data_IF_958406141047
#
_entry.id   IF_958406141047
#
_cell.length_a   1.000
_cell.length_b   1.000
_cell.length_c   1.000
_cell.angle_alpha   90.00
_cell.angle_beta   90.00
_cell.angle_gamma   90.00
#
_symmetry.space_group_name_H-M   'P 1'
#
loop_
_entity.id
_entity.type
_entity.pdbx_description
1 polymer ?
#
# COMPACT_ATOMS: atom_id res chain seq x y z
N UNK A 1 47.14 -31.84 29.84
CA UNK A 1 48.33 -32.38 28.59
C UNK A 1 48.67 -31.44 28.30
N UNK A 2 50.26 -31.29 28.11
CA UNK A 2 50.75 -30.00 27.61
C UNK A 2 50.48 -30.08 25.57
N UNK A 3 50.34 -28.97 25.11
CA UNK A 3 49.87 -29.20 23.82
C UNK A 3 51.23 -29.60 23.25
N UNK A 4 51.73 -30.83 22.83
CA UNK A 4 53.13 -31.11 22.47
C UNK A 4 53.27 -31.07 20.81
N UNK A 5 52.42 -31.09 20.12
CA UNK A 5 52.46 -30.79 18.67
C UNK A 5 51.77 -29.78 17.84
N UNK A 6 52.17 -29.68 17.15
CA UNK A 6 51.71 -28.13 16.37
C UNK A 6 50.01 -28.44 15.80
N UNK A 7 49.63 -29.48 15.84
CA UNK A 7 48.13 -30.26 15.65
C UNK A 7 47.54 -29.82 16.75
N UNK A 8 47.70 -29.75 18.32
CA UNK A 8 47.15 -29.97 19.53
C UNK A 8 47.07 -28.55 19.49
N UNK A 9 47.91 -27.66 18.80
CA UNK A 9 47.83 -25.72 19.26
C UNK A 9 46.77 -25.55 18.23
N UNK A 10 46.85 -26.13 16.53
CA UNK A 10 45.58 -25.86 16.10
C UNK A 10 44.58 -26.28 16.12
N UNK A 11 44.46 -27.32 16.60
CA UNK A 11 42.99 -27.64 16.98
C UNK A 11 42.69 -26.74 18.64
N UNK A 12 43.29 -26.33 19.48
CA UNK A 12 43.02 -25.46 20.70
C UNK A 12 42.95 -24.24 20.41
N UNK A 13 43.40 -23.67 18.87
CA UNK A 13 43.44 -22.10 18.41
C UNK A 13 41.89 -22.38 17.96
N UNK A 14 41.13 -22.78 17.40
CA UNK A 14 40.27 -23.30 16.64
C UNK A 14 39.12 -23.55 17.52
N UNK A 15 39.32 -24.60 18.71
CA UNK A 15 38.28 -24.89 19.61
C UNK A 15 37.80 -23.27 20.35
N UNK A 16 38.72 -22.58 20.72
CA UNK A 16 38.73 -21.37 21.22
C UNK A 16 37.89 -20.07 20.27
N UNK A 17 38.58 -20.32 19.02
CA UNK A 17 37.77 -19.20 18.01
C UNK A 17 36.74 -19.59 17.88
N UNK A 18 36.18 -20.77 18.08
CA UNK A 18 34.58 -21.23 17.71
C UNK A 18 33.59 -21.44 18.88
N UNK A 19 34.52 -20.97 19.99
CA UNK A 19 34.17 -21.10 21.33
C UNK A 19 33.27 -22.52 21.64
N UNK A 20 33.77 -23.58 21.16
CA UNK A 20 33.26 -25.15 21.35
C UNK A 20 33.48 -25.85 22.40
N UNK A 21 35.03 -25.22 22.82
CA UNK A 21 35.56 -25.66 24.16
C UNK A 21 35.53 -27.05 24.53
N UNK A 22 36.24 -28.10 24.32
CA UNK A 22 35.64 -29.98 24.34
C UNK A 22 36.40 -29.85 25.69
N UNK A 23 36.84 -28.83 26.47
CA UNK A 23 37.99 -28.55 27.68
C UNK A 23 38.94 -29.73 27.93
N UNK A 24 39.25 -30.68 26.68
CA UNK A 24 40.39 -31.70 26.77
C UNK A 24 41.85 -30.52 26.64
N UNK A 25 41.62 -29.14 26.40
CA UNK A 25 43.16 -28.80 26.01
C UNK A 25 42.49 -27.45 26.77
N UNK A 26 42.95 -26.82 27.60
CA UNK A 26 42.97 -26.04 28.35
C UNK A 26 44.34 -25.39 28.87
N UNK A 27 44.12 -23.39 28.93
CA UNK A 27 45.37 -22.93 29.64
C UNK A 27 45.40 -22.58 31.01
N UNK A 28 47.05 -22.81 31.54
CA UNK A 28 46.77 -22.66 32.67
C UNK A 28 47.60 -21.28 33.02
N UNK A 29 47.39 -20.95 34.34
CA UNK A 29 47.91 -19.45 35.15
C UNK A 29 49.55 -19.55 35.24
N UNK A 30 50.40 -20.52 34.70
CA UNK A 30 51.77 -20.89 34.47
C UNK A 30 52.15 -19.90 33.57
N UNK A 31 51.90 -19.42 32.96
CA UNK A 31 52.11 -18.68 31.29
C UNK A 31 51.71 -17.36 30.78
N UNK A 32 51.72 -16.37 31.58
CA UNK A 32 51.02 -15.25 31.24
C UNK A 32 51.17 -14.30 29.83
N UNK A 33 51.92 -15.08 28.90
CA UNK A 33 52.44 -14.67 27.46
C UNK A 33 50.95 -15.71 26.54
N UNK A 34 50.92 -16.76 27.74
CA UNK A 34 49.81 -17.87 26.53
C UNK A 34 47.96 -16.98 27.01
N UNK A 35 48.59 -16.60 27.97
CA UNK A 35 46.99 -15.66 28.00
C UNK A 35 46.73 -14.54 27.49
N UNK A 36 48.10 -14.09 26.89
CA UNK A 36 47.50 -12.08 26.39
C UNK A 36 47.24 -13.22 25.17
N UNK A 37 48.25 -14.18 24.64
CA UNK A 37 48.01 -14.32 22.95
C UNK A 37 46.68 -15.04 23.29
N UNK A 38 45.94 -15.18 24.28
CA UNK A 38 44.44 -15.85 23.41
C UNK A 38 43.66 -14.63 24.10
N UNK A 39 43.45 -13.37 24.34
CA UNK A 39 43.20 -12.66 24.78
C UNK A 39 43.10 -11.53 23.21
N UNK A 40 44.42 -11.50 22.79
CA UNK A 40 44.57 -10.82 21.33
C UNK A 40 43.86 -11.87 20.57
N UNK A 41 43.73 -12.82 20.29
CA UNK A 41 43.32 -14.02 19.45
C UNK A 41 41.64 -13.63 19.65
N UNK A 42 41.37 -13.97 20.79
CA UNK A 42 39.82 -13.99 20.44
C UNK A 42 39.21 -12.26 20.61
N UNK A 43 40.23 -11.55 20.52
CA UNK A 43 39.22 -9.83 20.23
C UNK A 43 39.55 -9.76 19.07
N UNK A 44 40.45 -10.14 17.82
CA UNK A 44 40.50 -10.75 16.50
C UNK A 44 39.62 -11.42 15.68
N UNK A 45 39.27 -12.30 16.45
CA UNK A 45 38.00 -13.26 15.92
C UNK A 45 36.87 -12.45 16.22
N UNK A 46 36.48 -11.93 17.48
CA UNK A 46 35.48 -11.28 17.62
C UNK A 46 35.25 -9.83 16.58
N UNK A 47 36.52 -9.44 16.24
CA UNK A 47 36.24 -8.08 15.37
C UNK A 47 36.11 -8.79 13.28
N UNK A 48 36.61 -9.95 13.13
CA UNK A 48 36.21 -10.64 11.71
C UNK A 48 34.99 -11.15 12.11
N UNK A 49 34.70 -11.68 12.47
CA UNK A 49 32.83 -12.19 13.10
C UNK A 49 32.20 -10.82 13.09
N UNK A 50 32.49 -10.01 13.49
CA UNK A 50 31.49 -8.52 13.14
C UNK A 50 31.26 -8.28 11.83
N UNK A 51 32.91 -7.83 10.75
CA UNK A 51 32.80 -7.81 10.21
C UNK A 51 32.47 -8.49 8.71
N UNK A 52 32.60 -10.14 8.84
CA UNK A 52 32.19 -11.10 7.94
C UNK A 52 29.99 -11.07 8.08
N UNK A 53 29.53 -11.20 9.01
CA UNK A 53 28.00 -11.22 9.47
C UNK A 53 27.50 -10.10 9.14
N UNK A 54 28.22 -8.91 9.73
CA UNK A 54 28.27 -7.20 9.22
C UNK A 54 27.86 -6.98 7.74
N UNK A 55 28.66 -7.90 6.41
CA UNK A 55 28.94 -7.69 5.20
C UNK A 55 28.01 -8.54 4.72
N UNK A 56 27.83 -9.31 5.44
CA UNK A 56 26.57 -10.48 4.41
C UNK A 56 25.20 -10.14 4.84
N UNK A 57 25.09 -9.67 6.14
CA UNK A 57 23.77 -8.62 6.30
C UNK A 57 23.49 -7.58 5.21
N UNK A 58 24.62 -6.71 5.08
CA UNK A 58 24.44 -6.01 4.13
C UNK A 58 24.38 -5.79 2.29
N UNK A 59 24.73 -7.32 2.50
CA UNK A 59 24.65 -8.11 0.67
C UNK A 59 23.00 -8.36 0.71
N UNK A 60 23.00 -8.78 1.72
CA UNK A 60 21.37 -9.68 1.48
C UNK A 60 20.40 -8.43 1.59
N UNK A 61 20.28 -7.42 2.30
CA UNK A 61 20.23 -6.46 2.56
C UNK A 61 19.86 -5.38 1.25
N UNK A 62 21.11 -5.74 0.64
CA UNK A 62 20.60 -4.73 -0.66
C UNK A 62 19.79 -5.20 -2.12
N UNK A 63 18.44 -4.91 -2.43
CA UNK A 63 18.05 -5.29 -3.72
C UNK A 63 18.87 -4.85 -4.64
N UNK A 64 19.55 -6.04 -5.17
CA UNK A 64 21.05 -5.82 -6.16
C UNK A 64 19.90 -5.66 -8.01
N UNK A 65 18.96 -6.44 -7.67
CA UNK A 65 18.20 -6.44 -8.88
C UNK A 65 16.89 -5.55 -9.72
N UNK A 66 17.10 -4.43 -8.31
CA UNK A 66 15.72 -3.26 -8.63
C UNK A 66 16.12 -2.37 -9.70
N UNK A 67 17.42 -1.74 -9.76
CA UNK A 67 18.19 -0.85 -10.04
C UNK A 67 18.38 -1.11 -11.97
N UNK A 68 18.82 -2.25 -11.91
CA UNK A 68 19.24 -2.44 -13.89
C UNK A 68 17.84 -2.87 -14.48
N UNK A 69 16.76 -2.72 -13.77
CA UNK A 69 15.60 -3.38 -14.83
C UNK A 69 14.65 -2.61 -15.22
N UNK A 70 15.08 -1.09 -14.69
CA UNK A 70 14.31 0.76 -15.17
C UNK A 70 15.41 1.26 -16.54
N UNK A 71 14.94 1.10 -17.90
CA UNK A 71 15.66 1.94 -18.53
C UNK A 71 14.65 3.23 -18.87
N UNK A 72 15.43 4.36 -19.12
CA UNK A 72 14.25 5.65 -19.21
C UNK A 72 14.49 6.02 -20.53
N UNK A 73 13.67 6.55 -21.32
CA UNK A 73 13.84 7.11 -23.06
C UNK A 73 14.88 7.83 -22.98
N UNK A 74 15.93 7.59 -23.65
CA UNK A 74 16.91 8.81 -23.88
C UNK A 74 16.37 10.16 -24.06
N UNK A 75 15.08 10.39 -24.95
CA UNK A 75 14.59 11.78 -25.09
C UNK A 75 13.19 12.58 -24.31
N UNK A 76 13.07 13.12 -23.94
CA UNK A 76 11.98 13.39 -23.65
C UNK A 76 11.13 14.44 -24.56
N UNK A 77 9.68 14.08 -24.67
CA UNK A 77 8.73 14.80 -26.01
C UNK A 77 7.77 15.67 -25.56
N UNK A 78 7.70 16.93 -25.97
CA UNK A 78 6.61 17.86 -25.60
C UNK A 78 5.93 17.40 -26.68
N UNK A 79 4.52 17.14 -26.42
CA UNK A 79 3.18 16.62 -27.19
C UNK A 79 1.75 17.48 -26.65
N UNK A 80 0.83 17.59 -27.26
CA UNK A 80 -0.45 17.61 -26.72
C UNK A 80 -1.28 16.28 -26.30
N UNK A 81 -1.74 16.08 -25.25
CA UNK A 81 -2.50 14.84 -24.49
C UNK A 81 -3.79 15.71 -24.22
N UNK A 82 -4.96 15.31 -24.83
CA UNK A 82 -6.06 15.70 -24.45
C UNK A 82 -6.32 17.23 -24.57
N UNK A 83 -5.74 17.74 -25.36
CA UNK A 83 -5.91 19.18 -25.64
C UNK A 83 -4.84 20.35 -24.70
N UNK A 84 -3.53 19.54 -24.29
CA UNK A 84 -3.48 20.31 -22.97
C UNK A 84 -1.59 19.69 -23.57
N UNK A 85 -0.93 21.02 -23.49
CA UNK A 85 0.67 20.65 -23.49
C UNK A 85 1.46 19.54 -22.36
N UNK A 86 2.06 18.30 -22.87
CA UNK A 86 2.35 17.58 -21.38
C UNK A 86 3.66 17.28 -22.36
N UNK A 87 4.79 16.88 -21.15
CA UNK A 87 5.73 16.61 -21.37
C UNK A 87 6.02 15.14 -20.88
N UNK A 88 6.40 14.44 -22.05
CA UNK A 88 6.15 12.86 -21.92
C UNK A 88 7.77 12.13 -21.86
N UNK A 89 7.86 11.33 -20.77
CA UNK A 89 9.11 10.32 -21.17
C UNK A 89 9.10 9.25 -20.90
N UNK A 90 9.07 8.38 -21.53
CA UNK A 90 9.08 6.82 -21.65
C UNK A 90 9.65 5.88 -20.40
N UNK A 91 9.24 4.88 -19.82
CA UNK A 91 9.96 3.91 -19.37
C UNK A 91 9.84 2.78 -19.68
N UNK A 92 11.22 1.98 -20.17
CA UNK A 92 10.52 0.75 -20.75
C UNK A 92 11.23 -0.45 -19.36
N UNK A 93 10.34 -1.47 -18.87
CA UNK A 93 10.88 -2.50 -18.76
C UNK A 93 11.00 -3.54 -19.10
N UNK A 94 12.02 -4.44 -19.63
CA UNK A 94 11.97 -6.17 -19.23
C UNK A 94 13.41 -6.39 -19.65
N UNK A 95 14.05 -7.58 -19.29
CA UNK A 95 14.99 -8.55 -19.96
C UNK A 95 14.70 -9.01 -21.09
N UNK A 96 13.24 -9.05 -21.37
CA UNK A 96 12.76 -10.13 -23.21
C UNK A 96 12.17 -8.86 -24.05
N UNK A 97 12.55 -7.80 -24.02
CA UNK A 97 12.66 -6.26 -25.20
C UNK A 97 11.34 -6.08 -25.65
N UNK A 98 10.37 -6.49 -24.80
CA UNK A 98 9.18 -6.02 -25.15
C UNK A 98 9.03 -4.63 -24.68
N UNK A 99 8.36 -3.73 -25.56
CA UNK A 99 8.06 -2.18 -25.53
C UNK A 99 6.61 -1.74 -24.71
N UNK A 100 5.87 -2.53 -23.91
CA UNK A 100 4.45 -2.32 -23.79
C UNK A 100 4.21 -0.91 -23.47
N UNK A 101 3.78 -0.23 -24.34
CA UNK A 101 3.11 1.19 -24.29
C UNK A 101 1.96 1.29 -23.22
N UNK A 102 2.41 1.05 -21.60
CA UNK A 102 1.47 1.33 -20.80
C UNK A 102 0.72 2.69 -20.54
N UNK A 103 -0.61 2.80 -20.98
CA UNK A 103 -1.26 4.09 -20.68
C UNK A 103 -1.63 4.26 -19.24
N UNK A 104 -1.02 4.36 -18.27
CA UNK A 104 -0.83 4.35 -16.68
C UNK A 104 -2.00 5.36 -16.46
N UNK A 105 -3.32 5.30 -15.61
CA UNK A 105 -4.46 5.84 -15.01
C UNK A 105 -4.45 6.08 -13.89
N UNK A 106 -3.79 6.73 -12.89
CA UNK A 106 -4.41 6.76 -11.85
C UNK A 106 -5.91 6.79 -10.80
N UNK A 107 -6.24 5.76 -10.31
CA UNK A 107 -7.73 5.53 -9.82
C UNK A 107 -7.74 5.80 -8.42
N UNK A 108 -8.43 6.90 -7.72
CA UNK A 108 -8.24 7.35 -6.51
C UNK A 108 -9.57 6.33 -5.38
N UNK A 109 -8.69 5.54 -4.28
CA UNK A 109 -9.36 4.79 -3.61
C UNK A 109 -9.60 5.19 -2.41
N UNK A 110 -10.80 5.52 -2.05
CA UNK A 110 -11.11 5.72 -0.53
C UNK A 110 -11.44 4.72 0.55
N UNK A 111 -11.67 4.86 1.96
CA UNK A 111 -11.99 3.78 2.76
C UNK A 111 -12.99 5.13 4.05
N UNK A 112 -13.99 4.02 4.27
CA UNK A 112 -15.25 4.59 5.24
C UNK A 112 -14.21 5.12 6.45
N UNK A 113 -13.19 5.46 6.76
CA UNK A 113 -13.08 6.11 8.02
C UNK A 113 -12.73 7.15 8.31
N UNK A 114 -12.81 7.67 9.76
CA UNK A 114 -13.01 8.86 10.32
C UNK A 114 -11.19 9.58 10.40
N UNK A 115 -10.04 8.31 10.26
CA UNK A 115 -8.44 8.87 10.40
C UNK A 115 -7.74 8.45 8.78
N UNK A 116 -7.18 9.32 8.50
CA UNK A 116 -6.00 9.13 7.11
C UNK A 116 -5.29 8.21 7.02
N UNK A 117 -5.24 7.32 8.34
CA UNK A 117 -4.60 5.99 8.42
C UNK A 117 -5.07 4.94 8.89
N UNK A 118 -6.07 4.28 8.37
CA UNK A 118 -6.74 3.00 9.27
C UNK A 118 -5.78 1.94 9.60
N UNK A 119 -6.00 1.76 11.06
CA UNK A 119 -5.20 0.68 11.28
C UNK A 119 -5.84 -0.87 10.78
N UNK A 120 -5.44 -1.72 10.15
CA UNK A 120 -5.80 -2.87 9.43
C UNK A 120 -5.90 -3.75 10.57
N UNK A 121 -6.77 -4.04 11.41
CA UNK A 121 -6.79 -4.63 12.55
C UNK A 121 -8.13 -5.83 12.17
N UNK A 122 -8.75 -5.15 11.06
CA UNK A 122 -10.45 -6.02 10.91
C UNK A 122 -9.91 -5.64 9.33
N UNK A 123 -10.68 -6.59 8.51
CA UNK A 123 -11.25 -6.36 7.16
C UNK A 123 -11.76 -4.95 6.69
N UNK A 124 -11.00 -3.95 5.64
CA UNK A 124 -12.00 -2.92 5.48
C UNK A 124 -11.92 -2.54 3.59
N UNK A 125 -12.97 -2.45 4.04
CA UNK A 125 -13.92 -2.41 2.19
C UNK A 125 -12.91 -0.78 1.55
N UNK A 126 -12.21 -1.00 1.08
CA UNK A 126 -11.65 -0.05 -0.15
C UNK A 126 -12.56 0.18 -1.03
N UNK A 127 -13.20 1.51 -1.93
CA UNK A 127 -13.66 1.58 -2.68
C UNK A 127 -13.28 2.66 -3.70
N UNK A 128 -13.88 2.80 -4.96
CA UNK A 128 -13.74 4.21 -6.03
C UNK A 128 -14.89 4.20 -6.25
N UNK A 129 -15.34 6.02 -6.44
CA UNK A 129 -16.12 6.77 -6.77
C UNK A 129 -16.07 6.70 -8.40
N UNK A 130 -16.67 6.26 -9.07
CA UNK A 130 -17.07 5.89 -10.88
C UNK A 130 -17.87 7.63 -11.13
N UNK A 131 -16.99 8.74 -10.55
CA UNK A 131 -17.38 9.85 -11.50
C UNK A 131 -17.16 10.28 -12.90
N UNK A 132 -17.45 11.44 -12.76
CA UNK A 132 -17.00 11.72 -14.34
C UNK A 132 -15.77 11.65 -14.98
N UNK A 133 -15.02 11.78 -14.02
CA UNK A 133 -13.78 11.76 -13.95
C UNK A 133 -13.09 10.70 -13.53
N UNK A 134 -13.26 9.39 -13.26
CA UNK A 134 -13.18 8.08 -13.47
C UNK A 134 -12.13 8.23 -14.63
N UNK A 135 -11.41 7.00 -14.54
CA UNK A 135 -10.99 6.52 -15.59
C UNK A 135 -11.69 4.67 -16.30
N UNK A 136 -12.62 4.66 -15.15
CA UNK A 136 -13.19 3.41 -15.73
C UNK A 136 -14.90 3.95 -15.80
N UNK A 137 -14.76 5.38 -16.06
CA UNK A 137 -16.48 5.41 -16.28
C UNK A 137 -17.04 5.29 -17.48
N UNK A 138 -16.32 5.10 -18.42
CA UNK A 138 -16.81 4.74 -19.92
C UNK A 138 -17.20 3.16 -19.87
N UNK A 139 -15.86 2.54 -19.62
CA UNK A 139 -16.31 0.98 -19.34
C UNK A 139 -17.67 0.66 -18.62
N UNK A 140 -17.82 1.57 -17.24
CA UNK A 140 -18.96 1.06 -16.12
C UNK A 140 -20.01 1.29 -16.81
N UNK A 141 -20.10 2.57 -17.79
CA UNK A 141 -21.63 3.57 -17.96
C UNK A 141 -22.22 2.23 -19.00
N UNK A 142 -21.47 1.24 -19.87
CA UNK A 142 -21.76 0.17 -20.16
C UNK A 142 -22.04 -0.65 -19.77
N UNK A 143 -22.40 -1.09 -18.40
CA UNK A 143 -22.98 -1.83 -17.18
C UNK A 143 -21.69 -2.80 -16.85
N UNK A 144 -20.63 -2.08 -17.09
CA UNK A 144 -19.14 -2.91 -16.82
C UNK A 144 -19.09 -4.20 -16.86
N UNK A 145 -19.75 -4.85 -18.26
CA UNK A 145 -19.23 -6.50 -18.77
C UNK A 145 -18.32 -6.25 -20.30
N UNK A 146 -18.44 -7.80 -20.58
CA UNK A 146 -18.01 -7.76 -22.09
C UNK A 146 -18.49 -7.20 -23.67
N UNK A 147 -19.79 -5.86 -23.25
CA UNK A 147 -20.39 -4.92 -23.92
C UNK A 147 -18.95 -4.48 -25.33
N UNK A 148 -18.16 -4.55 -25.14
CA UNK A 148 -16.88 -3.67 -25.74
C UNK A 148 -15.67 -3.87 -25.24
N UNK A 149 -15.54 -4.90 -26.28
CA UNK A 149 -13.89 -5.41 -26.06
C UNK A 149 -12.64 -4.68 -25.93
N UNK A 150 -12.99 -2.65 -26.41
CA UNK A 150 -11.92 -1.79 -26.41
C UNK A 150 -12.16 -1.27 -24.55
N UNK A 151 -13.29 -1.44 -24.22
CA UNK A 151 -12.98 -0.90 -23.33
C UNK A 151 -12.68 -1.78 -21.89
N UNK A 152 -12.51 -3.12 -22.01
CA UNK A 152 -12.23 -4.16 -21.50
C UNK A 152 -10.72 -4.26 -22.10
N UNK A 153 -9.85 -3.49 -22.92
CA UNK A 153 -8.99 -3.96 -22.23
C UNK A 153 -7.61 -2.91 -21.63
N UNK A 154 -8.08 -3.59 -20.20
CA UNK A 154 -7.28 -2.78 -19.01
C UNK A 154 -6.94 -3.91 -18.09
N UNK A 155 -6.39 -3.60 -17.13
CA UNK A 155 -5.94 -4.66 -15.58
C UNK A 155 -5.67 -2.76 -14.32
N UNK A 156 -6.68 -3.32 -13.57
CA UNK A 156 -6.21 -2.56 -12.33
C UNK A 156 -5.60 -3.27 -11.44
N UNK A 157 -4.71 -2.15 -11.23
CA UNK A 157 -3.34 -2.38 -10.55
C UNK A 157 -3.72 -2.13 -9.10
N UNK A 158 -3.45 -2.58 -7.89
CA UNK A 158 -4.03 -1.81 -7.03
C UNK A 158 -2.77 -2.44 -6.06
N UNK A 159 -2.22 -1.37 -5.15
CA UNK A 159 -0.99 -1.03 -4.37
C UNK A 159 -1.75 -0.37 -3.40
N UNK A 160 -1.09 -1.14 -1.82
CA UNK A 160 -1.19 -0.95 -0.92
C UNK A 160 0.51 -1.00 -0.19
N UNK A 161 0.38 0.25 0.22
CA UNK A 161 1.78 0.61 0.74
C UNK A 161 1.51 0.90 2.69
N UNK A 162 1.98 0.32 3.51
CA UNK A 162 1.65 0.26 4.66
C UNK A 162 2.95 0.17 5.69
N UNK A 163 3.00 0.67 6.77
CA UNK A 163 4.03 0.85 7.97
C UNK A 163 3.65 -1.08 9.36
N UNK A 164 5.04 -1.75 8.81
CA UNK A 164 5.04 -2.39 9.82
C UNK A 164 5.10 -2.22 11.40
N UNK A 165 4.29 -2.43 12.80
CA UNK A 165 4.37 -1.62 13.61
C UNK A 165 5.53 -1.82 14.72
N UNK A 166 6.00 -3.04 14.67
CA UNK A 166 7.52 -3.66 15.22
C UNK A 166 8.49 -3.28 14.47
N UNK A 167 8.61 -2.87 13.20
CA UNK A 167 10.16 -2.37 12.42
C UNK A 167 9.76 -1.10 11.84
N UNK A 168 8.91 -0.69 11.99
CA UNK A 168 9.03 0.71 11.35
C UNK A 168 8.98 0.73 9.67
N UNK A 169 9.13 -0.22 9.28
CA UNK A 169 9.60 -0.86 7.98
C UNK A 169 8.19 -0.44 7.28
N UNK A 170 8.17 0.00 6.02
CA UNK A 170 7.47 0.43 5.06
C UNK A 170 7.21 -1.06 4.18
N UNK A 171 6.17 -2.14 3.62
CA UNK A 171 6.14 -3.23 2.73
C UNK A 171 5.32 -2.16 2.02
N UNK A 172 5.09 -3.28 0.68
CA UNK A 172 3.96 -2.68 -1.03
C UNK A 172 3.70 -3.97 -0.92
N UNK A 173 2.46 -4.02 -0.69
CA UNK A 173 1.52 -5.27 -0.73
C UNK A 173 0.69 -4.85 -2.46
N UNK A 174 0.65 -5.93 -3.49
CA UNK A 174 0.55 -5.59 -4.86
C UNK A 174 -0.75 -6.78 -5.36
N UNK A 175 -1.64 -6.49 -5.65
CA UNK A 175 -2.67 -7.63 -6.49
C UNK A 175 -2.87 -6.70 -7.97
N UNK A 176 -3.67 -7.72 -8.65
CA UNK A 176 -4.34 -6.72 -10.15
C UNK A 176 -5.85 -7.47 -10.38
N UNK A 177 -6.54 -6.85 -11.07
CA UNK A 177 -7.90 -7.42 -11.61
C UNK A 177 -8.06 -6.77 -13.13
N UNK A 178 -8.23 -8.13 -13.93
CA UNK A 178 -8.74 -8.23 -15.02
C UNK A 178 -10.61 -7.51 -14.95
N UNK A 179 -10.68 -7.41 -16.24
CA UNK A 179 -12.03 -6.89 -16.31
C UNK A 179 -13.15 -8.18 -16.07
N UNK A 180 -12.93 -9.31 -16.23
CA UNK A 180 -13.35 -10.43 -16.11
C UNK A 180 -13.49 -11.01 -14.50
N UNK A 181 -12.70 -10.41 -13.84
CA UNK A 181 -12.56 -11.25 -12.21
C UNK A 181 -13.24 -9.89 -11.45
N UNK A 182 -13.89 -8.00 -12.27
CA UNK A 182 -14.68 -7.54 -11.78
C UNK A 182 -16.29 -7.85 -11.49
N UNK A 183 -16.32 -8.12 -10.58
CA UNK A 183 -18.18 -8.70 -10.56
C UNK A 183 -18.89 -7.37 -10.45
N UNK A 184 -19.83 -6.93 -11.47
CA UNK A 184 -20.74 -5.79 -11.42
C UNK A 184 -22.24 -6.63 -10.65
N UNK A 185 -22.67 -5.15 -10.03
CA UNK A 185 -24.15 -5.52 -9.51
C UNK A 185 -23.64 -7.14 -8.33
N UNK A 186 -22.61 -7.29 -7.64
CA UNK A 186 -21.96 -7.53 -6.93
C UNK A 186 -21.81 -6.45 -5.60
N UNK A 187 -21.93 -7.04 -4.11
CA UNK A 187 -21.58 -6.52 -2.65
C UNK A 187 -20.93 -7.43 -2.21
N UNK A 188 -20.47 -7.09 -1.10
CA UNK A 188 -19.54 -7.97 0.01
C UNK A 188 -20.33 -7.91 1.10
N UNK A 189 -20.72 -9.17 1.97
CA UNK A 189 -21.61 -9.27 3.05
C UNK A 189 -20.72 -8.85 4.07
N UNK A 190 -21.38 -8.22 5.63
CA UNK A 190 -20.80 -7.44 6.33
C UNK A 190 -20.10 -8.44 7.04
N UNK A 191 -18.54 -8.26 7.30
CA UNK A 191 -17.60 -9.44 7.41
C UNK A 191 -17.35 -8.98 9.22
N UNK A 192 -17.62 -8.19 9.70
CA UNK A 192 -17.42 -7.68 11.04
C UNK A 192 -18.82 -7.38 11.94
N UNK A 193 -19.09 -8.49 12.72
CA UNK A 193 -20.56 -8.20 13.67
C UNK A 193 -20.35 -8.23 14.88
N UNK A 194 -21.06 -7.87 16.10
CA UNK A 194 -21.16 -7.89 17.56
C UNK A 194 -21.49 -9.03 17.59
N UNK A 195 -20.54 -9.76 18.65
CA UNK A 195 -21.16 -10.94 19.62
C UNK A 195 -22.27 -10.77 20.47
N UNK A 196 -22.90 -11.76 21.22
CA UNK A 196 -24.00 -11.67 22.08
C UNK A 196 -23.40 -10.57 23.45
N UNK A 197 -21.75 -11.39 23.58
CA UNK A 197 -21.27 -10.19 24.76
C UNK A 197 -20.55 -9.10 24.46
N UNK A 198 -21.19 -8.27 23.36
CA UNK A 198 -20.54 -7.12 22.57
C UNK A 198 -19.46 -6.61 22.70
N UNK A 199 -18.53 -7.81 22.05
CA UNK A 199 -17.05 -7.86 21.31
C UNK A 199 -17.53 -7.76 19.75
N UNK A 200 -16.15 -6.79 19.15
CA UNK A 200 -16.10 -7.22 17.42
C UNK A 200 -15.77 -8.73 17.35
N UNK A 201 -16.69 -8.80 16.18
CA UNK A 201 -16.11 -10.49 15.73
C UNK A 201 -15.62 -10.11 14.18
N UNK A 202 -14.77 -10.78 13.64
CA UNK A 202 -14.45 -10.51 12.28
C UNK A 202 -14.84 -12.24 11.63
N UNK A 203 -15.67 -12.41 11.20
CA UNK A 203 -15.68 -13.68 10.59
C UNK A 203 -15.09 -13.68 8.55
N UNK A 204 -13.74 -14.77 9.23
CA UNK A 204 -12.90 -14.50 7.79
C UNK A 204 -13.85 -15.76 6.40
N UNK A 205 -14.31 -15.99 7.38
CA UNK A 205 -15.11 -17.45 5.93
C UNK A 205 -15.89 -16.12 5.09
N UNK A 206 -16.46 -15.22 5.22
CA UNK A 206 -17.14 -14.54 4.52
C UNK A 206 -15.85 -13.14 3.79
N UNK A 207 -14.89 -13.28 3.84
CA UNK A 207 -13.95 -12.25 3.35
C UNK A 207 -13.83 -12.44 1.76
N UNK A 208 -14.07 -13.71 1.29
CA UNK A 208 -14.10 -13.36 -0.10
C UNK A 208 -15.11 -13.87 -1.19
N UNK A 209 -16.31 -13.68 0.02
CA UNK A 209 -17.89 -14.43 -0.82
C UNK A 209 -18.31 -12.48 -1.27
N UNK A 210 -19.09 -13.17 -2.19
CA UNK A 210 -20.25 -12.10 -2.42
C UNK A 210 -21.63 -12.32 -2.67
N UNK A 211 -22.13 -11.57 -2.75
CA UNK A 211 -23.13 -11.39 -3.12
C UNK A 211 -24.31 -10.33 -3.94
N UNK A 212 -25.33 -11.03 -4.57
CA UNK A 212 -25.63 -10.08 -5.59
C UNK A 212 -26.56 -8.78 -5.15
N UNK A 213 -26.27 -7.65 -5.45
CA UNK A 213 -27.13 -6.36 -4.90
C UNK A 213 -28.28 -6.41 -5.33
N UNK A 214 -29.41 -5.94 -4.32
CA UNK A 214 -30.60 -5.85 -4.80
C UNK A 214 -30.86 -4.59 -5.57
N UNK A 215 -29.84 -3.34 -5.93
CA UNK A 215 -29.99 -2.32 -6.49
C UNK A 215 -28.81 -1.94 -7.80
N UNK A 216 -29.31 -2.52 -8.91
CA UNK A 216 -28.72 -2.16 -9.70
C UNK A 216 -27.51 -0.96 -9.70
N UNK A 217 -26.25 -1.02 -10.10
CA UNK A 217 -25.49 0.68 -10.41
C UNK A 217 -26.37 1.28 -11.11
N UNK A 218 -26.70 2.33 -11.20
CA UNK A 218 -27.29 3.44 -12.18
C UNK A 218 -26.54 4.68 -12.55
N UNK A 219 -25.95 4.72 -13.74
CA UNK A 219 -25.53 5.96 -13.58
C UNK A 219 -26.33 6.76 -14.24
N UNK A 220 -26.41 7.86 -13.36
CA UNK A 220 -26.87 9.02 -14.29
C UNK A 220 -26.25 9.97 -15.16
N UNK A 221 -26.93 9.43 -16.15
CA UNK A 221 -26.95 10.42 -17.60
C UNK A 221 -27.16 11.64 -17.14
N UNK A 222 -26.12 12.33 -17.32
CA UNK A 222 -25.87 13.86 -17.37
C UNK A 222 -27.02 14.45 -18.27
N UNK A 223 -28.02 15.06 -17.36
CA UNK A 223 -29.29 15.30 -18.44
C UNK A 223 -28.50 16.74 -19.38
N UNK A 224 -29.16 16.97 -20.16
CA UNK A 224 -28.91 18.06 -21.25
C UNK A 224 -29.11 19.47 -20.44
N UNK A 225 -28.49 20.02 -19.83
CA UNK A 225 -29.10 21.22 -19.23
C UNK A 225 -30.51 21.95 -20.27
N UNK A 226 -31.74 22.26 -19.41
CA UNK A 226 -32.78 22.72 -20.19
C UNK A 226 -32.03 24.26 -20.45
N UNK A 227 -32.05 24.66 -21.28
CA UNK A 227 -31.80 25.90 -21.89
C UNK A 227 -32.37 27.03 -20.89
N UNK A 228 -32.07 28.10 -20.86
CA UNK A 228 -32.62 29.24 -20.15
C UNK A 228 -33.48 29.59 -20.81
N UNK A 229 -35.13 29.30 -21.12
CA UNK A 229 -35.80 29.95 -21.20
C UNK A 229 -36.97 30.93 -20.30
N UNK A 230 -36.61 32.79 -20.50
CA UNK A 230 -37.08 33.29 -19.35
C UNK A 230 -38.61 33.23 -19.71
N UNK A 231 -39.52 32.96 -19.05
CA UNK A 231 -41.20 33.83 -18.68
C UNK A 231 -41.67 33.34 -17.13
N UNK A 232 -41.95 34.20 -16.82
CA UNK A 232 -42.35 34.58 -15.08
C UNK A 232 -44.26 33.68 -15.30
N UNK A 233 -44.10 33.36 -13.86
CA UNK A 233 -45.93 34.26 -13.08
C UNK A 233 -46.11 32.65 -12.63
N UNK A 234 -46.33 32.87 -11.13
CA UNK A 234 -47.63 32.21 -10.16
C UNK A 234 -46.96 30.91 -9.24
N UNK A 235 -47.30 31.50 -7.66
CA UNK A 235 -46.82 31.18 -6.94
C UNK A 235 -48.04 29.79 -6.07
N UNK A 236 -48.10 28.93 -5.45
CA UNK A 236 -48.71 28.30 -4.69
C UNK A 236 -47.92 27.79 -3.38
N UNK A 237 -48.36 28.03 -2.11
CA UNK A 237 -47.64 28.07 -0.83
C UNK A 237 -47.18 26.10 0.02
N UNK A 238 -46.36 26.19 0.05
CA UNK A 238 -46.31 24.64 1.14
C UNK A 238 -46.05 25.47 2.73
N UNK A 239 -46.54 25.03 3.45
CA UNK A 239 -47.05 25.25 4.74
C UNK A 239 -45.86 24.69 5.89
N UNK A 240 -44.81 25.53 5.96
CA UNK A 240 -43.54 24.85 6.94
C UNK A 240 -43.94 25.29 8.68
N UNK A 241 -43.84 24.46 8.88
CA UNK A 241 -43.98 23.84 10.79
C UNK A 241 -43.03 24.51 11.41
N UNK A 242 -43.73 25.65 12.60
CA UNK A 242 -42.49 26.46 13.45
C UNK A 242 -41.80 25.61 14.09
N UNK A 243 -42.14 24.09 14.04
CA UNK A 243 -40.93 23.47 14.97
C UNK A 243 -39.88 22.94 14.06
N UNK A 244 -39.64 22.35 13.18
CA UNK A 244 -38.72 22.53 12.01
C UNK A 244 -37.66 23.48 12.11
N UNK A 245 -38.12 24.78 11.74
CA UNK A 245 -38.00 25.98 11.62
C UNK A 245 -36.35 26.77 13.02
N UNK A 246 -37.06 26.18 14.78
CA UNK A 246 -36.44 26.01 15.82
C UNK A 246 -35.35 25.19 15.72
N UNK A 247 -35.51 23.77 15.25
CA UNK A 247 -34.35 22.86 15.10
C UNK A 247 -33.13 23.60 13.82
N UNK A 248 -33.58 23.72 12.94
CA UNK A 248 -32.69 24.08 12.00
C UNK A 248 -31.69 25.86 12.59
N UNK A 249 -32.28 26.35 13.65
CA UNK A 249 -32.02 27.34 13.99
C UNK A 249 -30.76 26.46 15.16
N UNK A 250 -31.21 25.80 16.06
CA UNK A 250 -30.24 25.40 17.31
C UNK A 250 -29.20 24.37 16.53
N UNK A 251 -29.47 23.93 15.33
CA UNK A 251 -28.18 23.25 14.78
C UNK A 251 -27.04 23.97 14.00
N UNK A 252 -28.04 25.53 13.98
CA UNK A 252 -26.22 26.42 12.77
C UNK A 252 -25.97 27.13 14.44
N UNK A 253 -26.50 27.34 15.42
CA UNK A 253 -26.14 27.77 16.51
C UNK A 253 -24.66 27.03 17.21
N UNK A 254 -25.03 25.72 16.94
CA UNK A 254 -24.25 25.06 17.50
C UNK A 254 -22.84 24.52 16.42
N UNK A 255 -22.85 25.12 15.48
CA UNK A 255 -22.12 24.76 13.78
C UNK A 255 -20.90 25.43 14.43
N UNK A 256 -21.45 26.66 14.69
CA UNK A 256 -20.42 28.28 14.58
C UNK A 256 -19.26 28.16 15.57
N UNK A 257 -19.36 27.73 16.84
CA UNK A 257 -18.22 27.44 17.72
C UNK A 257 -17.03 26.80 17.46
N UNK A 258 -17.54 25.93 16.49
CA UNK A 258 -15.97 25.34 16.06
C UNK A 258 -15.50 25.18 15.04
N UNK A 259 -15.20 26.98 14.98
CA UNK A 259 -14.40 27.31 13.95
C UNK A 259 -13.01 28.12 14.28
N UNK A 260 -11.81 26.64 13.80
CA UNK A 260 -10.56 27.37 13.75
C UNK A 260 -9.73 25.96 13.38
N UNK A 261 -9.62 25.46 11.81
CA UNK A 261 -8.38 25.37 11.62
C UNK A 261 -8.09 24.98 10.41
N UNK A 262 -6.83 25.11 9.36
CA UNK A 262 -6.53 25.02 8.24
C UNK A 262 -7.48 24.53 7.48
N UNK A 263 -8.23 24.73 6.20
CA UNK A 263 -8.30 24.38 5.12
C UNK A 263 -7.43 24.08 4.72
N UNK A 264 -6.47 23.31 4.29
CA UNK A 264 -5.93 23.06 2.93
C UNK A 264 -6.80 21.49 2.19
N UNK A 265 -6.98 21.65 0.98
CA UNK A 265 -7.28 20.15 0.80
C UNK A 265 -6.27 19.25 0.70
N UNK A 266 -5.75 18.70 0.83
CA UNK A 266 -4.50 17.85 1.12
C UNK A 266 -4.81 16.69 0.37
N UNK A 267 -4.91 16.50 -0.76
CA UNK A 267 -4.65 15.40 -2.28
C UNK A 267 -4.13 14.34 -1.61
N UNK A 268 -4.49 13.02 -1.06
CA UNK A 268 -3.78 11.42 -1.43
C UNK A 268 -3.18 11.40 -2.55
N UNK A 269 -1.78 11.81 -2.41
CA UNK A 269 -0.77 11.25 -3.49
C UNK A 269 -0.74 10.50 -3.09
N UNK A 270 -1.35 9.46 -3.92
CA UNK A 270 -0.57 7.71 -4.36
C UNK A 270 0.66 8.06 -5.33
N UNK A 271 1.94 8.34 -4.92
CA UNK A 271 3.33 8.16 -5.89
C UNK A 271 3.35 6.71 -6.87
N UNK A 272 2.66 7.00 -7.79
CA UNK A 272 3.53 5.93 -8.78
C UNK A 272 4.96 6.53 -9.01
N UNK A 273 5.75 5.38 -9.34
CA UNK A 273 7.18 4.96 -9.42
C UNK A 273 7.65 6.15 -10.47
#
# INVERSE_FOLDING_TARGET
MQVQTLTGAFLFSLETQTTIGYGFRCITEECPVAIILLIVQLVLTMLMEIFITGTFLAKIARPKKRGETVKFSQHAVVSTHEGRPCLMIRTSLTKEGETVRLDQRNVPFEVDMSSDSPFLILPLTFYHIIDENSPLRAWAAKGGGWTDPELADFELLVIMSATVEPTSATCQVRTSYLPDEILWGYEFPPVVSLSPSGKYVADFSFFDKVAKTKTMPIFKSSSPQPGYQSNGGGAAPEVSDPEKIRLEQSYKEKGDERGRARDTPLSVRISNV
#
